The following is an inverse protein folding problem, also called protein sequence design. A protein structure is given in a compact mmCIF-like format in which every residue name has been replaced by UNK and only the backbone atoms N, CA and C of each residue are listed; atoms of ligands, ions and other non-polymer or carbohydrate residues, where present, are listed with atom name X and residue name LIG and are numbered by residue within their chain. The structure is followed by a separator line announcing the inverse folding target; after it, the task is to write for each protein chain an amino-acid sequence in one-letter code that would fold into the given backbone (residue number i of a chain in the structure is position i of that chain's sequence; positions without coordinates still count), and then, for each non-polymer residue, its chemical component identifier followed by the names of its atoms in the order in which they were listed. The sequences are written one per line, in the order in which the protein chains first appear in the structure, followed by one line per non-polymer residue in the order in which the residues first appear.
data_IF_467058698208
#
_entry.id   IF_467058698208
#
_cell.length_a   1.000
_cell.length_b   1.000
_cell.length_c   1.000
_cell.angle_alpha   90.00
_cell.angle_beta   90.00
_cell.angle_gamma   90.00
#
_symmetry.space_group_name_H-M   'P 1'
#
loop_
_entity.id
_entity.type
_entity.pdbx_description
1 polymer ?
#
# COMPACT_ATOMS: atom_id res chain seq x y z
N UNK A 1 -9.94 -1.69 18.58
CA UNK A 1 -10.50 -1.37 17.13
C UNK A 1 -10.80 -2.68 16.66
N UNK A 2 -12.00 -3.42 16.77
CA UNK A 2 -12.05 -4.69 15.65
C UNK A 2 -12.24 -4.47 14.49
N UNK A 3 -11.94 -5.33 13.63
CA UNK A 3 -11.83 -5.14 12.06
C UNK A 3 -11.70 -6.15 11.73
N UNK A 4 -13.15 -6.82 10.69
CA UNK A 4 -13.00 -8.03 10.21
C UNK A 4 -12.23 -8.06 8.69
N UNK A 5 -11.79 -9.53 8.14
CA UNK A 5 -11.06 -9.17 7.09
C UNK A 5 -11.77 -8.41 6.03
N UNK A 6 -13.03 -9.05 5.92
CA UNK A 6 -13.93 -8.24 4.82
C UNK A 6 -14.66 -6.91 4.89
N UNK A 7 -14.31 -6.40 6.41
CA UNK A 7 -14.45 -4.97 6.75
C UNK A 7 -13.16 -4.13 5.96
N UNK A 8 -12.58 -4.59 6.35
CA UNK A 8 -10.90 -4.76 5.81
C UNK A 8 -11.41 -4.28 4.29
N UNK A 9 -11.23 -5.25 4.03
CA UNK A 9 -11.39 -5.24 2.10
C UNK A 9 -12.46 -3.99 1.24
N UNK A 10 -13.37 -4.11 2.85
CA UNK A 10 -14.12 -3.15 2.14
C UNK A 10 -13.51 -1.64 1.99
N UNK A 11 -13.21 -1.83 3.06
CA UNK A 11 -12.39 -0.13 3.40
C UNK A 11 -11.57 0.46 1.98
N UNK A 12 -10.67 -1.01 2.02
CA UNK A 12 -9.53 -0.71 0.52
C UNK A 12 -10.51 -0.62 -0.83
N UNK A 13 -10.90 -1.21 -1.05
CA UNK A 13 -11.67 -1.22 -2.23
C UNK A 13 -12.72 0.23 -2.17
N UNK A 14 -12.95 0.65 -1.62
CA UNK A 14 -13.70 2.35 -0.96
C UNK A 14 -12.37 3.27 -1.39
N UNK A 15 -11.09 3.03 -0.76
CA UNK A 15 -10.11 4.04 -1.21
C UNK A 15 -9.51 3.90 -2.23
N UNK A 16 -9.28 2.85 -3.21
CA UNK A 16 -9.24 2.74 -3.96
C UNK A 16 -9.88 3.69 -5.05
N UNK A 17 -11.63 3.44 -5.37
CA UNK A 17 -11.93 4.62 -5.48
C UNK A 17 -12.29 6.03 -5.46
N UNK A 18 -11.38 6.05 -4.49
CA UNK A 18 -11.36 7.77 -3.64
C UNK A 18 -9.84 8.71 -4.70
N UNK A 19 -9.07 7.21 -4.85
CA UNK A 19 -7.79 7.61 -5.28
C UNK A 19 -8.06 8.12 -6.80
N UNK A 20 -6.49 8.99 -7.29
CA UNK A 20 -6.96 9.39 -8.45
C UNK A 20 -6.68 8.44 -9.79
N UNK A 21 -7.98 7.85 -10.09
CA UNK A 21 -8.54 7.25 -11.08
C UNK A 21 -7.60 6.83 -12.37
N UNK A 22 -6.56 8.03 -12.60
CA UNK A 22 -5.48 7.98 -13.84
C UNK A 22 -4.22 7.15 -13.40
N UNK A 23 -4.22 6.85 -12.47
CA UNK A 23 -3.08 5.66 -11.91
C UNK A 23 -3.91 4.36 -11.33
N UNK A 24 -4.71 4.16 -11.04
CA UNK A 24 -5.39 3.53 -10.35
C UNK A 24 -6.27 2.10 -12.08
N UNK A 25 -6.14 2.95 -12.97
CA UNK A 25 -6.88 2.29 -13.80
C UNK A 25 -6.00 1.61 -15.07
N UNK A 26 -4.05 2.25 -14.23
CA UNK A 26 -3.30 1.65 -15.04
C UNK A 26 -2.40 0.82 -15.12
N UNK A 27 -2.98 0.08 -13.15
CA UNK A 27 -2.12 -0.40 -12.33
C UNK A 27 -2.22 -1.74 -13.14
N UNK A 28 -0.72 -1.87 -13.75
CA UNK A 28 -1.14 -4.02 -14.47
C UNK A 28 -0.34 -4.73 -13.51
N UNK A 29 -0.52 -5.62 -13.26
CA UNK A 29 0.43 -6.74 -12.79
C UNK A 29 0.59 -6.26 -11.50
N UNK A 30 0.04 -6.04 -10.74
CA UNK A 30 -0.10 -5.34 -9.38
C UNK A 30 -0.95 -6.24 -8.48
N UNK A 31 -0.44 -7.10 -7.50
CA UNK A 31 -1.46 -7.67 -6.64
C UNK A 31 -0.86 -6.76 -5.29
N UNK A 32 -2.45 -6.75 -4.34
CA UNK A 32 -2.48 -6.26 -3.37
C UNK A 32 -3.04 -6.89 -2.23
N UNK A 33 -1.97 -7.42 -1.41
CA UNK A 33 -2.31 -8.23 -0.44
C UNK A 33 -2.45 -8.14 1.19
N UNK A 34 -3.27 -8.68 1.81
CA UNK A 34 -3.33 -7.84 3.51
C UNK A 34 -2.30 -9.00 4.41
N UNK A 35 -2.04 -8.66 5.16
CA UNK A 35 -0.80 -9.69 6.05
C UNK A 35 -1.31 -8.47 7.66
N UNK A 36 -1.55 -10.04 8.34
CA UNK A 36 -1.61 -9.05 9.99
C UNK A 36 -0.89 -8.13 10.13
N UNK A 37 0.62 -8.83 10.26
CA UNK A 37 2.26 -8.07 10.47
C UNK A 37 2.90 -8.20 9.72
N UNK A 38 3.45 -7.59 9.49
CA UNK A 38 4.76 -7.41 8.52
C UNK A 38 6.14 -8.59 9.35
N UNK A 39 6.78 -8.92 8.52
CA UNK A 39 7.86 -9.96 8.90
C UNK A 39 9.03 -9.22 9.43
N UNK A 40 9.90 -10.10 10.28
CA UNK A 40 10.77 -9.73 10.44
C UNK A 40 12.23 -9.28 9.65
N UNK A 41 11.98 -10.10 8.27
CA UNK A 41 13.00 -9.88 7.15
C UNK A 41 12.60 -8.55 6.42
N UNK A 42 11.15 -8.52 6.37
CA UNK A 42 10.25 -6.99 6.21
C UNK A 42 10.93 -6.25 6.85
N UNK A 43 10.81 -5.59 8.05
CA UNK A 43 11.18 -4.98 9.05
C UNK A 43 12.85 -4.88 8.90
N UNK A 44 13.52 -5.15 9.18
CA UNK A 44 15.06 -5.24 8.89
C UNK A 44 15.74 -4.88 7.45
N UNK A 45 14.89 -5.01 6.10
CA UNK A 45 14.84 -4.95 5.17
C UNK A 45 14.82 -3.39 4.99
N UNK A 46 13.60 -2.57 5.55
CA UNK A 46 13.22 -1.52 6.08
C UNK A 46 14.05 -0.38 6.81
N UNK A 47 14.92 -1.06 7.25
CA UNK A 47 15.95 -0.68 8.52
C UNK A 47 15.03 0.47 9.67
N UNK A 48 13.67 -0.17 10.12
CA UNK A 48 12.98 0.56 10.83
C UNK A 48 13.37 0.09 12.07
N UNK A 49 13.49 1.28 13.14
CA UNK A 49 13.75 0.49 14.45
C UNK A 49 11.99 -0.07 15.18
N UNK A 50 12.72 -0.09 15.91
CA UNK A 50 11.15 -0.82 17.20
C UNK A 50 9.86 -0.18 17.81
N UNK A 51 10.43 1.20 17.20
CA UNK A 51 8.90 1.74 17.70
C UNK A 51 8.76 2.60 16.02
N UNK A 52 9.01 2.48 14.97
CA UNK A 52 8.31 2.36 13.85
C UNK A 52 7.59 1.41 13.84
N UNK A 53 6.17 1.84 12.90
CA UNK A 53 4.95 1.28 12.22
C UNK A 53 5.71 0.95 10.83
N UNK A 54 5.27 -0.22 9.99
CA UNK A 54 5.33 -0.26 9.07
C UNK A 54 3.88 -0.95 8.62
N UNK A 55 3.38 0.17 8.13
CA UNK A 55 1.75 0.31 7.42
C UNK A 55 1.35 -0.80 6.20
N UNK A 56 2.66 -0.55 4.90
CA UNK A 56 2.27 -1.14 3.62
C UNK A 56 3.92 -1.22 3.24
N UNK A 57 4.25 -1.62 2.23
CA UNK A 57 5.05 -1.96 1.68
C UNK A 57 5.10 -2.51 0.02
N UNK A 58 5.29 -1.78 -1.01
CA UNK A 58 5.49 -2.21 -2.12
C UNK A 58 7.14 -3.03 -2.69
N UNK A 59 6.70 -3.89 -3.19
CA UNK A 59 7.49 -5.27 -3.51
C UNK A 59 7.70 -5.52 -4.94
N UNK A 60 8.95 -5.29 -5.64
CA UNK A 60 8.97 -5.11 -7.13
C UNK A 60 9.64 -6.13 -7.10
N UNK A 61 9.10 -7.13 -8.43
CA UNK A 61 9.77 -8.37 -9.18
C UNK A 61 10.74 -7.56 -10.00
N UNK A 62 11.68 -7.74 -9.78
CA UNK A 62 12.88 -7.58 -10.48
C UNK A 62 12.44 -8.60 -12.03
N UNK A 63 13.40 -7.47 -12.82
CA UNK A 63 13.03 -7.75 -14.25
C UNK A 63 14.32 -9.28 -14.23
N UNK A 64 15.20 -9.29 -14.10
CA UNK A 64 16.28 -10.41 -13.86
C UNK A 64 15.40 -11.56 -13.12
N UNK A 65 14.66 -11.36 -12.54
CA UNK A 65 14.08 -12.54 -11.44
C UNK A 65 12.95 -12.93 -12.26
N UNK A 66 12.45 -12.15 -13.16
CA UNK A 66 11.08 -12.34 -14.11
C UNK A 66 11.72 -13.24 -15.23
N UNK A 67 12.84 -13.20 -16.17
CA UNK A 67 13.74 -14.03 -16.73
C UNK A 67 13.51 -14.20 -18.12
N UNK A 68 14.30 -14.36 -19.01
CA UNK A 68 14.11 -14.74 -20.21
C UNK A 68 13.57 -16.30 -20.38
N UNK A 69 12.80 -16.50 -20.98
CA UNK A 69 12.23 -17.87 -21.02
C UNK A 69 10.80 -18.27 -20.74
N UNK A 70 10.98 -17.11 -19.09
CA UNK A 70 9.35 -17.51 -18.31
C UNK A 70 7.84 -16.93 -19.07
N UNK A 71 7.40 -18.15 -19.00
CA UNK A 71 6.24 -17.53 -19.66
C UNK A 71 4.98 -16.83 -18.71
N UNK A 72 5.50 -17.18 -17.34
CA UNK A 72 5.14 -16.42 -16.02
C UNK A 72 5.76 -15.16 -15.87
N UNK A 73 5.03 -13.80 -16.03
CA UNK A 73 5.20 -12.86 -15.16
C UNK A 73 4.79 -12.41 -13.85
N UNK A 74 5.37 -12.24 -13.00
CA UNK A 74 4.99 -12.70 -11.64
C UNK A 74 4.18 -10.95 -11.01
N UNK A 75 3.13 -10.64 -10.68
CA UNK A 75 3.09 -9.30 -10.55
C UNK A 75 4.04 -8.57 -9.30
N UNK A 76 4.29 -7.54 -9.23
CA UNK A 76 4.71 -6.13 -7.95
C UNK A 76 3.17 -6.46 -6.81
N UNK A 77 4.19 -6.29 -5.85
CA UNK A 77 2.99 -6.42 -4.67
C UNK A 77 3.06 -5.83 -3.84
N UNK A 78 1.76 -5.61 -3.46
CA UNK A 78 1.11 -3.70 -2.21
C UNK A 78 1.42 -4.76 -1.29
N UNK A 79 1.57 -4.78 -0.09
CA UNK A 79 0.79 -5.98 1.29
C UNK A 79 0.92 -4.10 2.40
N UNK A 80 -0.89 -4.97 2.54
CA UNK A 80 -0.87 -3.68 3.68
C UNK A 80 -1.06 -4.30 5.11
N UNK A 81 -0.47 -3.89 5.82
CA UNK A 81 -0.47 -4.83 7.61
C UNK A 81 -1.13 -4.04 8.61
N UNK A 82 -2.57 -4.69 8.42
CA UNK A 82 -4.16 -4.52 9.31
C UNK A 82 -3.64 -4.25 10.33
N UNK A 83 -2.87 -4.92 11.05
CA UNK A 83 -2.74 -4.67 12.66
C UNK A 83 -2.10 -3.32 13.22
N UNK A 84 -0.56 -3.23 12.30
CA UNK A 84 0.11 -2.11 12.00
C UNK A 84 -1.12 -0.61 11.76
N UNK A 85 -1.99 -0.57 10.67
CA UNK A 85 -3.10 0.23 10.41
C UNK A 85 -3.58 0.74 11.72
N UNK A 86 -4.31 -0.36 12.31
CA UNK A 86 -5.07 -0.66 13.18
C UNK A 86 -4.32 0.33 14.38
N UNK A 87 -2.90 0.08 14.74
CA UNK A 87 -2.57 0.09 16.04
C UNK A 87 -2.27 1.77 15.99
N UNK A 88 -2.41 2.52 14.33
CA UNK A 88 -2.45 3.90 14.31
C UNK A 88 -3.44 4.59 14.47
N UNK A 89 -4.75 4.10 14.42
CA UNK A 89 -5.55 5.11 14.49
C UNK A 89 -6.76 4.54 15.39
N UNK A 90 -7.78 5.71 16.36
CA UNK A 90 -8.63 5.59 17.22
C UNK A 90 -9.93 4.92 16.63
N UNK A 91 -10.14 5.82 15.13
CA UNK A 91 -11.88 5.51 15.05
C UNK A 91 -11.90 5.39 13.77
N UNK A 92 -12.94 4.78 13.14
CA UNK A 92 -13.40 3.94 12.15
C UNK A 92 -13.24 5.16 10.78
N UNK A 93 -13.19 6.93 11.03
CA UNK A 93 -12.98 7.45 10.01
C UNK A 93 -11.59 7.91 10.18
N UNK A 94 -10.45 8.02 10.63
CA UNK A 94 -9.26 7.92 10.75
C UNK A 94 -8.68 6.44 9.87
N UNK A 95 -9.15 5.34 10.39
CA UNK A 95 -9.16 4.43 9.47
C UNK A 95 -9.12 3.85 8.22
N UNK A 96 -9.86 4.41 7.66
CA UNK A 96 -10.00 4.58 6.13
C UNK A 96 -9.41 5.69 5.47
N UNK A 97 -8.61 6.55 6.42
CA UNK A 97 -8.20 7.92 5.68
C UNK A 97 -6.62 7.29 5.59
N UNK A 98 -6.54 6.14 6.92
CA UNK A 98 -5.41 6.08 6.84
C UNK A 98 -4.56 4.38 5.78
N UNK A 99 -5.80 3.62 5.59
CA UNK A 99 -5.74 3.02 4.37
C UNK A 99 -5.40 3.76 3.61
N UNK A 100 -6.41 4.73 2.94
CA UNK A 100 -6.49 5.27 1.53
C UNK A 100 -5.04 5.96 1.68
N UNK A 101 -4.51 6.35 2.24
CA UNK A 101 -3.13 7.22 2.35
C UNK A 101 -1.84 6.50 1.97
N UNK A 102 -2.14 5.19 3.12
CA UNK A 102 -1.20 4.29 3.22
C UNK A 102 -0.92 3.14 1.60
N UNK A 103 -2.53 3.22 1.09
CA UNK A 103 -2.22 2.30 -0.24
C UNK A 103 -1.64 3.49 -1.45
N UNK A 104 -2.13 4.70 -1.32
CA UNK A 104 -1.78 5.60 -2.30
C UNK A 104 -0.14 5.93 -2.15
N UNK A 105 0.22 5.97 -1.30
CA UNK A 105 1.58 5.73 -0.83
C UNK A 105 2.46 4.75 -2.23
N UNK A 106 2.55 3.41 -1.51
CA UNK A 106 2.40 2.16 -2.00
C UNK A 106 2.40 2.30 -3.59
N UNK A 107 1.21 2.94 -3.99
CA UNK A 107 0.77 2.66 -5.27
C UNK A 107 1.77 3.48 -6.27
N UNK A 108 1.83 4.75 -5.68
CA UNK A 108 2.99 5.65 -5.89
C UNK A 108 4.43 5.30 -6.25
N UNK A 109 5.21 4.56 -5.15
CA UNK A 109 5.94 4.01 -5.53
C UNK A 109 6.19 2.59 -6.50
N UNK A 110 5.40 2.64 -6.97
CA UNK A 110 5.12 1.28 -7.97
C UNK A 110 5.18 2.32 -9.30
N UNK A 111 5.40 3.50 -9.47
CA UNK A 111 5.16 4.42 -10.59
C UNK A 111 6.44 5.35 -10.36
N UNK A 112 7.07 4.97 -9.09
CA UNK A 112 8.33 5.78 -9.20
C UNK A 112 8.14 7.36 -8.85
N UNK A 113 7.00 7.80 -8.08
CA UNK A 113 6.88 8.82 -7.98
C UNK A 113 7.52 9.26 -6.23
N UNK A 114 8.35 10.46 -6.43
CA UNK A 114 9.27 11.13 -5.38
C UNK A 114 8.28 11.70 -4.67
N UNK A 115 8.49 11.80 -3.39
CA UNK A 115 7.90 12.17 -1.69
C UNK A 115 6.99 13.25 -2.44
N UNK A 116 8.26 14.23 -3.25
CA UNK A 116 7.39 16.18 -3.30
C UNK A 116 5.74 15.92 -4.09
N UNK A 117 5.78 15.00 -5.21
CA UNK A 117 4.81 14.62 -6.42
C UNK A 117 3.80 13.78 -5.66
N UNK A 118 4.20 12.88 -4.58
CA UNK A 118 3.26 12.05 -3.70
C UNK A 118 2.54 13.57 -3.13
N UNK A 119 2.78 14.28 -2.27
CA UNK A 119 2.36 15.16 -1.42
C UNK A 119 1.73 15.90 -2.02
N UNK A 120 2.07 16.13 -3.32
CA UNK A 120 1.28 17.57 -4.20
C UNK A 120 0.31 16.75 -4.40
N UNK A 121 0.34 15.55 -5.31
CA UNK A 121 -1.29 14.86 -5.51
C UNK A 121 -2.05 14.85 -4.35
N UNK A 122 -1.91 14.29 -3.33
CA UNK A 122 -2.49 14.35 -1.73
C UNK A 122 -3.24 15.51 -1.47
N UNK A 123 -2.27 16.97 -1.28
CA UNK A 123 -2.68 18.43 -1.49
C UNK A 123 -3.60 18.43 -2.60
N UNK A 124 -3.69 18.72 -3.44
CA UNK A 124 -4.29 18.86 -4.44
C UNK A 124 -5.60 18.18 -4.26
N UNK A 125 -6.15 16.61 -3.62
CA UNK A 125 -6.82 15.95 -3.79
C UNK A 125 -8.03 16.60 -2.44
N UNK A 126 -7.01 16.52 -1.19
CA UNK A 126 -7.71 17.38 -0.28
C UNK A 126 -8.27 18.55 0.01
N UNK A 127 -7.61 19.53 -1.55
CA UNK A 127 -8.46 20.87 -1.41
C UNK A 127 -10.11 20.79 -2.23
N UNK A 128 -10.21 19.44 -2.70
CA UNK A 128 -11.64 19.10 -3.59
C UNK A 128 -12.38 18.80 -1.94
#
# INVERSE_FOLDING_TARGET
MDITDQEFDELVTRAMDELPQEYITRLENVAIVYADEPTDEQVQRMKLDNNSLLLGLYEGIPQTARGTGYNLVLPDKITLFKNQILASVNTKQALFEQVKRTLWHEIAHHYGLGHDRIDELEAGKDRQ
#
